data_IF_292971430745
#
_entry.id   IF_292971430745
#
_cell.length_a   1.000
_cell.length_b   1.000
_cell.length_c   1.000
_cell.angle_alpha   90.00
_cell.angle_beta   90.00
_cell.angle_gamma   90.00
#
_symmetry.space_group_name_H-M   'P 1'
#
loop_
_entity.id
_entity.type
_entity.pdbx_description
1 polymer ?
#
# COMPACT_ATOMS: atom_id res chain seq x y z
N UNK A 1 -20.05 -20.16 2.75
CA UNK A 1 -19.76 -19.12 3.78
C UNK A 1 -21.08 -18.93 4.97
N UNK A 2 -20.59 -19.09 6.01
CA UNK A 2 -21.59 -18.42 6.96
C UNK A 2 -21.29 -16.94 7.10
N UNK A 3 -22.74 -16.80 7.20
CA UNK A 3 -23.10 -15.16 7.65
C UNK A 3 -23.60 -14.71 8.81
N UNK A 4 -23.13 -15.69 9.67
CA UNK A 4 -24.14 -16.15 11.22
C UNK A 4 -24.51 -14.75 11.61
N UNK A 5 -25.50 -14.78 11.84
CA UNK A 5 -25.83 -13.26 12.81
C UNK A 5 -26.14 -13.77 14.07
N UNK A 6 -25.63 -12.32 14.57
CA UNK A 6 -25.80 -12.50 15.92
C UNK A 6 -24.57 -12.73 16.89
N UNK A 7 -23.70 -13.09 15.79
CA UNK A 7 -21.86 -13.23 16.52
C UNK A 7 -21.25 -11.80 16.33
N UNK A 8 -20.54 -11.09 17.19
CA UNK A 8 -19.24 -10.27 16.89
C UNK A 8 -18.53 -10.61 16.59
N UNK A 9 -18.09 -10.39 15.40
CA UNK A 9 -16.69 -10.87 14.64
C UNK A 9 -15.88 -9.75 15.12
N UNK A 10 -14.39 -10.39 15.62
CA UNK A 10 -13.35 -9.06 16.18
C UNK A 10 -13.43 -8.53 15.01
N UNK A 11 -13.08 -7.35 14.78
CA UNK A 11 -12.64 -6.22 13.56
C UNK A 11 -11.43 -6.83 13.08
N UNK A 12 -11.52 -6.68 11.98
CA UNK A 12 -9.85 -7.24 11.16
C UNK A 12 -8.97 -6.05 12.37
N UNK A 13 -7.56 -6.25 11.87
CA UNK A 13 -6.55 -5.15 12.42
C UNK A 13 -6.50 -4.24 11.07
N UNK A 14 -6.98 -3.00 11.56
CA UNK A 14 -6.47 -1.47 10.11
C UNK A 14 -5.44 -1.01 10.65
N UNK A 15 -4.21 -0.57 9.75
CA UNK A 15 -3.43 0.48 10.62
C UNK A 15 -3.68 1.76 9.37
N UNK A 16 -3.41 2.69 9.85
CA UNK A 16 -3.69 4.33 9.46
C UNK A 16 -1.92 4.87 9.68
N UNK A 17 -1.50 4.95 8.47
CA UNK A 17 -0.50 5.57 8.40
C UNK A 17 -0.52 6.85 7.71
N UNK A 18 0.11 8.41 8.11
CA UNK A 18 0.04 9.21 7.14
C UNK A 18 1.40 10.19 7.79
N UNK A 19 2.10 11.14 6.29
CA UNK A 19 3.02 12.05 6.52
C UNK A 19 2.34 12.71 5.96
N UNK A 20 3.01 14.04 5.96
CA UNK A 20 3.16 15.23 4.90
C UNK A 20 3.92 15.37 4.26
N UNK A 21 3.99 15.75 3.06
CA UNK A 21 5.09 15.88 1.78
C UNK A 21 4.48 16.96 0.94
N UNK A 22 5.70 18.12 0.65
CA UNK A 22 5.13 19.31 -0.32
C UNK A 22 3.75 19.37 -0.11
N UNK A 23 3.12 19.69 1.39
CA UNK A 23 2.08 20.67 1.18
C UNK A 23 0.61 19.16 1.45
N UNK A 24 1.38 18.37 0.66
CA UNK A 24 -0.07 17.46 0.61
C UNK A 24 0.10 15.98 1.73
N UNK A 25 -1.16 15.28 2.06
CA UNK A 25 -1.12 14.27 3.10
C UNK A 25 -0.62 12.69 1.72
N UNK A 26 0.38 12.27 2.20
CA UNK A 26 0.61 10.65 1.89
C UNK A 26 0.42 9.47 2.91
N UNK A 27 -0.60 9.11 2.28
CA UNK A 27 -1.01 7.66 3.07
C UNK A 27 -1.35 6.70 2.65
N UNK A 28 -1.43 5.46 4.01
CA UNK A 28 -0.94 4.18 3.58
C UNK A 28 -2.38 3.83 5.00
N UNK A 29 -3.10 3.23 3.88
CA UNK A 29 -4.18 2.35 4.69
C UNK A 29 -4.07 0.90 4.67
N UNK A 30 -3.89 0.27 5.75
CA UNK A 30 -3.72 -1.63 5.69
C UNK A 30 -4.78 -2.02 6.47
N UNK A 31 -5.17 -2.99 5.85
CA UNK A 31 -6.15 -3.79 6.85
C UNK A 31 -5.71 -5.70 6.63
N UNK A 32 -5.33 -5.83 7.52
CA UNK A 32 -4.34 -7.10 8.30
C UNK A 32 -5.94 -8.40 7.61
N UNK A 33 -6.22 -8.66 7.24
CA UNK A 33 -6.71 -10.13 7.24
C UNK A 33 -6.59 -11.20 7.77
N UNK A 34 -7.67 -12.64 8.09
CA UNK A 34 -6.70 -13.67 8.66
C UNK A 34 -5.93 -14.79 8.02
N UNK A 35 -6.22 -13.90 6.52
CA UNK A 35 -5.31 -14.67 5.60
C UNK A 35 -4.88 -13.51 4.90
N UNK A 36 -3.77 -12.93 4.86
CA UNK A 36 -3.46 -11.55 3.85
C UNK A 36 -3.13 -10.65 4.19
N UNK A 37 -2.97 -9.29 3.86
CA UNK A 37 -2.62 -7.67 4.28
C UNK A 37 -3.44 -7.15 2.61
N UNK A 38 -4.41 -6.23 2.85
CA UNK A 38 -4.83 -5.03 1.58
C UNK A 38 -4.63 -4.17 1.96
N UNK A 39 -3.62 -3.60 0.97
CA UNK A 39 -3.08 -2.34 1.22
C UNK A 39 -3.26 -1.08 -0.07
N UNK A 40 -4.00 -0.14 0.65
CA UNK A 40 -4.54 1.26 -0.48
C UNK A 40 -2.62 2.54 0.19
N UNK A 41 -2.26 2.90 -0.74
CA UNK A 41 -1.27 3.95 -0.70
C UNK A 41 -1.51 5.22 -1.54
N UNK A 42 -2.17 6.44 -1.10
CA UNK A 42 -2.54 7.44 -1.68
C UNK A 42 -2.20 8.77 -1.21
N UNK A 43 -1.74 9.99 -2.25
CA UNK A 43 -1.50 10.88 -2.17
C UNK A 43 -1.54 11.84 -2.65
N UNK A 44 -0.97 13.38 -2.19
CA UNK A 44 -0.18 14.03 -3.22
C UNK A 44 -1.35 15.02 -3.51
N UNK A 45 -1.66 15.65 -4.53
CA UNK A 45 -2.55 16.93 -4.76
C UNK A 45 -3.54 16.04 -5.90
N UNK A 46 -3.98 14.72 -6.20
CA UNK A 46 -5.00 14.16 -6.68
C UNK A 46 -4.97 12.82 -6.44
N UNK A 47 -5.63 12.39 -5.54
CA UNK A 47 -5.77 10.66 -5.12
C UNK A 47 -6.36 9.95 -6.45
N UNK A 48 -5.87 8.88 -6.76
CA UNK A 48 -6.11 7.85 -7.89
C UNK A 48 -6.08 6.39 -7.54
N UNK A 49 -6.18 5.55 -8.38
CA UNK A 49 -6.07 4.43 -8.59
C UNK A 49 -5.09 4.49 -9.72
N UNK A 50 -3.54 4.31 -9.51
CA UNK A 50 -2.74 4.05 -11.01
C UNK A 50 -2.17 2.67 -10.98
N UNK A 51 -1.96 1.33 -9.72
CA UNK A 51 -1.16 0.58 -10.30
C UNK A 51 -1.99 -0.32 -9.05
N UNK A 52 -2.08 -1.70 -9.33
CA UNK A 52 -2.22 -2.62 -8.10
C UNK A 52 -1.12 -4.05 -8.24
N UNK A 53 -0.62 -4.21 -7.11
CA UNK A 53 0.04 -5.52 -7.00
C UNK A 53 -0.43 -6.27 -6.46
N UNK A 54 -0.04 -7.67 -6.61
CA UNK A 54 -0.96 -8.84 -6.22
C UNK A 54 0.16 -9.54 -6.35
N UNK A 55 0.03 -10.45 -5.04
CA UNK A 55 1.08 -11.70 -4.65
C UNK A 55 0.33 -12.78 -3.88
N UNK A 56 -0.22 -14.08 -4.45
CA UNK A 56 -0.31 -14.86 -3.90
C UNK A 56 0.55 -15.65 -3.24
N UNK A 57 0.02 -16.70 -2.59
CA UNK A 57 0.94 -17.79 -2.02
C UNK A 57 1.92 -18.00 -2.40
N UNK A 58 2.15 -17.99 -3.96
CA UNK A 58 3.68 -18.93 -4.65
C UNK A 58 4.08 -17.91 -4.85
N UNK A 59 4.06 -16.57 -4.10
CA UNK A 59 5.04 -15.43 -4.10
C UNK A 59 4.96 -14.71 -5.55
N UNK A 60 4.81 -15.21 -6.84
CA UNK A 60 4.46 -14.18 -7.97
C UNK A 60 3.70 -13.20 -7.59
N UNK A 61 4.79 -12.08 -8.42
CA UNK A 61 3.90 -10.70 -8.29
C UNK A 61 3.22 -10.81 -9.62
N UNK A 62 2.26 -10.07 -9.47
CA UNK A 62 0.95 -9.54 -10.71
C UNK A 62 0.96 -7.90 -10.54
N UNK A 63 1.32 -7.09 -11.67
CA UNK A 63 0.93 -5.56 -11.28
C UNK A 63 0.48 -5.13 -12.70
N UNK A 64 -0.58 -4.48 -12.01
CA UNK A 64 -1.57 -3.73 -13.18
C UNK A 64 -1.15 -2.42 -12.98
N UNK A 65 -0.66 -1.71 -14.27
CA UNK A 65 -0.08 -0.15 -14.26
C UNK A 65 -1.45 0.46 -15.34
N UNK A 66 -1.89 1.79 -14.46
CA UNK A 66 -3.26 2.55 -15.90
C UNK A 66 -1.90 3.28 -16.61
N UNK A 67 -2.29 3.65 -17.23
CA UNK A 67 -1.57 4.51 -18.59
C UNK A 67 -1.52 5.68 -18.31
N UNK A 68 -0.19 6.60 -18.19
CA UNK A 68 0.53 7.75 -17.92
C UNK A 68 0.31 7.49 -15.76
N UNK A 69 0.51 6.29 -15.74
CA UNK A 69 0.71 6.54 -14.17
C UNK A 69 1.82 5.84 -13.73
N UNK A 70 2.85 6.07 -12.73
CA UNK A 70 3.77 5.42 -12.61
C UNK A 70 4.58 4.94 -11.33
N UNK A 71 2.88 4.35 -10.54
CA UNK A 71 2.67 3.80 -8.80
C UNK A 71 3.42 2.27 -9.13
N UNK A 72 3.53 1.87 -10.13
CA UNK A 72 3.50 0.38 -10.15
C UNK A 72 4.58 -0.08 -9.67
N UNK A 73 5.87 0.70 -9.19
CA UNK A 73 7.16 0.80 -8.98
C UNK A 73 7.12 0.68 -7.50
N UNK A 74 5.95 1.80 -6.62
CA UNK A 74 5.93 1.68 -5.38
C UNK A 74 5.09 0.35 -5.00
N UNK A 75 4.02 0.22 -6.07
CA UNK A 75 2.74 -0.97 -5.58
C UNK A 75 3.63 -2.22 -5.63
N UNK A 76 4.85 -2.34 -6.17
CA UNK A 76 5.56 -3.48 -7.07
C UNK A 76 5.93 -4.14 -5.40
N UNK A 77 6.93 -2.68 -4.83
CA UNK A 77 7.96 -2.71 -3.76
C UNK A 77 7.13 -3.27 -2.64
N UNK A 78 6.19 -2.71 -2.32
CA UNK A 78 5.33 -3.12 -1.11
C UNK A 78 5.23 -4.27 -0.91
N UNK A 79 4.42 -4.57 -2.38
CA UNK A 79 3.76 -6.04 -2.60
C UNK A 79 4.63 -6.92 -1.99
N UNK A 80 5.88 -6.91 -2.35
CA UNK A 80 7.23 -7.63 -2.00
C UNK A 80 8.10 -7.84 -1.01
N UNK A 81 7.51 -6.66 -0.10
CA UNK A 81 8.14 -6.63 0.97
C UNK A 81 7.49 -7.15 1.89
N UNK A 82 6.32 -6.70 1.97
CA UNK A 82 4.81 -7.45 2.79
C UNK A 82 5.29 -9.15 2.36
N UNK A 83 5.13 -9.79 1.16
CA UNK A 83 5.02 -11.06 1.28
C UNK A 83 6.10 -11.72 1.62
N UNK A 84 7.45 -11.09 1.71
CA UNK A 84 8.57 -11.56 1.67
C UNK A 84 8.76 -11.99 3.69
N UNK A 85 7.77 -10.70 4.28
CA UNK A 85 7.30 -10.65 5.86
C UNK A 85 6.11 -11.97 5.75
N UNK A 86 5.07 -11.95 5.80
CA UNK A 86 3.94 -12.63 5.82
C UNK A 86 3.63 -14.04 5.08
N UNK A 87 4.37 -14.28 4.31
CA UNK A 87 4.39 -15.60 3.15
C UNK A 87 2.39 -15.61 2.89
N UNK A 88 1.79 -14.43 2.57
CA UNK A 88 0.35 -14.55 2.59
C UNK A 88 0.10 -13.28 1.73
N UNK A 89 -0.96 -14.16 1.33
CA UNK A 89 -1.65 -13.09 -0.17
C UNK A 89 -1.31 -11.50 0.19
N UNK A 90 -0.95 -10.48 -0.85
CA UNK A 90 -0.78 -9.33 -0.64
C UNK A 90 -1.39 -8.09 -1.98
N UNK A 91 -2.04 -7.91 -1.49
CA UNK A 91 -2.84 -6.72 -2.39
C UNK A 91 -2.23 -5.21 -2.30
N UNK A 92 -1.44 -4.33 -2.72
CA UNK A 92 -1.26 -3.09 -2.83
C UNK A 92 -2.17 -2.59 -4.16
N UNK A 93 -2.84 -1.41 -3.86
CA UNK A 93 -2.80 -0.32 -5.03
C UNK A 93 -2.59 0.59 -4.08
N UNK A 94 -1.87 1.60 -5.51
CA UNK A 94 -1.07 2.75 -5.11
C UNK A 94 -1.69 3.40 -6.03
N UNK A 95 -1.61 5.07 -5.78
CA UNK A 95 -2.28 6.12 -6.58
C UNK A 95 -1.45 7.67 -6.00
N UNK A 96 -0.51 7.80 -6.36
CA UNK A 96 -0.06 9.41 -5.86
C UNK A 96 0.58 10.03 -7.24
N UNK A 97 -0.20 11.24 -6.63
CA UNK A 97 0.41 12.60 -8.01
C UNK A 97 0.80 13.99 -7.46
N UNK A 98 1.78 13.99 -7.90
CA UNK A 98 2.50 15.68 -7.69
C UNK A 98 2.65 16.27 -9.17
N UNK A 99 2.44 17.47 -8.42
CA UNK A 99 2.89 18.43 -9.92
C UNK A 99 3.85 18.83 -10.07
N UNK A 100 4.77 18.15 -11.19
CA UNK A 100 5.85 19.59 -11.31
C UNK A 100 7.38 18.91 -10.63
N UNK A 101 7.49 18.13 -10.36
CA UNK A 101 8.21 17.23 -9.26
C UNK A 101 9.91 17.03 -10.56
N UNK A 102 10.68 17.79 -9.13
CA UNK A 102 12.25 17.60 -9.80
C UNK A 102 12.65 16.24 -9.22
N UNK A 103 14.06 15.92 -9.56
CA UNK A 103 14.40 14.74 -9.51
C UNK A 103 14.45 14.51 -8.00
N UNK A 104 15.03 15.33 -7.46
CA UNK A 104 15.62 15.08 -5.84
C UNK A 104 13.89 15.03 -5.13
N UNK A 105 12.89 15.81 -5.88
CA UNK A 105 11.64 15.61 -4.93
C UNK A 105 11.02 14.85 -5.13
N UNK A 106 11.19 13.87 -6.87
CA UNK A 106 10.96 12.25 -6.63
C UNK A 106 11.42 11.01 -6.08
N UNK A 107 12.90 11.57 -5.39
CA UNK A 107 13.56 10.54 -4.52
C UNK A 107 13.15 11.23 -2.88
N UNK A 108 12.60 12.65 -2.72
CA UNK A 108 11.65 12.46 -1.17
C UNK A 108 10.25 11.73 -0.98
N UNK A 109 9.79 11.28 -2.01
CA UNK A 109 8.22 10.61 -1.79
C UNK A 109 8.67 9.16 -2.37
N UNK A 110 9.86 8.40 -2.66
CA UNK A 110 9.76 6.96 -2.36
C UNK A 110 10.68 7.00 -1.17
N UNK A 111 11.42 7.87 -0.44
CA UNK A 111 12.02 7.92 0.73
C UNK A 111 10.72 7.56 1.79
N UNK A 112 9.93 8.76 1.54
CA UNK A 112 8.60 8.72 2.18
C UNK A 112 8.10 7.31 2.40
N UNK A 113 7.51 6.75 1.25
CA UNK A 113 7.15 5.58 1.00
C UNK A 113 7.71 4.18 1.97
N UNK A 114 8.73 4.48 1.63
CA UNK A 114 9.71 3.39 2.19
C UNK A 114 10.10 3.79 3.77
N UNK A 115 9.80 4.90 4.00
CA UNK A 115 9.38 5.00 5.70
C UNK A 115 7.96 4.39 6.15
N UNK A 116 7.31 4.63 5.07
CA UNK A 116 6.37 4.12 5.42
C UNK A 116 5.86 2.86 5.94
N UNK A 117 6.56 2.55 4.46
CA UNK A 117 6.41 0.57 4.65
C UNK A 117 7.14 0.24 5.82
N UNK A 118 8.05 0.89 6.13
CA UNK A 118 8.67 -0.09 7.48
C UNK A 118 8.01 0.54 9.23
N UNK A 119 7.64 1.35 8.78
CA UNK A 119 6.60 1.77 10.21
C UNK A 119 5.35 1.23 10.40
N UNK A 120 4.78 0.02 8.75
CA UNK A 120 3.84 -0.82 8.98
C UNK A 120 4.05 -2.23 8.72
N UNK A 121 5.57 -2.23 8.61
CA UNK A 121 5.77 -3.68 9.08
C UNK A 121 6.47 -3.65 10.85
N UNK A 122 6.92 -2.44 11.11
CA UNK A 122 6.98 -2.56 12.43
C UNK A 122 5.41 -2.79 13.18
N UNK A 123 4.38 -2.50 12.99
CA UNK A 123 3.11 -2.28 13.37
C UNK A 123 2.19 -3.59 13.14
N UNK A 124 2.75 -4.49 12.37
CA UNK A 124 2.35 -5.98 11.91
C UNK A 124 2.90 -6.98 13.12
N UNK A 125 4.09 -6.87 13.40
CA UNK A 125 4.59 -7.77 14.28
C UNK A 125 3.91 -7.94 15.86
#
# INVERSE_FOLDING_TARGET
MNLGAGKDVEMQKQIFLKTELFGYELCANATRLDEGIQVTIAGGSHTHIGSVSFVGYNGIIKTIQLPGHKDAHISTHWAKVLWSRLKEPVCVQCGIHFHDLNRTQIEDVIVSCSRMLDALIKRLN
#
